data_IF_534035224294
#
_entry.id   IF_534035224294
#
_cell.length_a   1.000
_cell.length_b   1.000
_cell.length_c   1.000
_cell.angle_alpha   90.00
_cell.angle_beta   90.00
_cell.angle_gamma   90.00
#
_symmetry.space_group_name_H-M   'P 1'
#
loop_
_entity.id
_entity.type
_entity.pdbx_description
1 polymer ?
#
# COMPACT_ATOMS: atom_id res chain seq x y z
N UNK A 1 2.06 -7.01 -11.79
CA UNK A 1 1.06 -7.81 -10.75
C UNK A 1 2.36 -7.25 -9.77
N UNK A 2 1.22 -7.09 -8.20
CA UNK A 2 1.45 -6.66 -6.91
C UNK A 2 1.79 -7.99 -6.54
N UNK A 3 3.06 -7.76 -5.46
CA UNK A 3 3.45 -8.66 -5.03
C UNK A 3 3.27 -8.20 -3.56
N UNK A 4 3.30 -8.94 -2.49
CA UNK A 4 2.92 -8.89 -0.81
C UNK A 4 3.64 -10.22 -0.27
N UNK A 5 5.17 -9.63 0.81
CA UNK A 5 5.35 -9.96 1.82
C UNK A 5 5.74 -9.67 3.09
N UNK A 6 5.31 -10.60 3.94
CA UNK A 6 5.37 -10.29 5.94
C UNK A 6 6.07 -11.10 6.30
N UNK A 7 7.44 -10.25 6.61
CA UNK A 7 8.43 -11.33 7.48
C UNK A 7 8.27 -10.91 8.78
N UNK A 8 8.14 -11.52 9.67
CA UNK A 8 7.87 -11.72 11.12
C UNK A 8 9.24 -12.07 12.24
N UNK A 9 10.05 -11.40 13.32
CA UNK A 9 11.02 -11.78 13.90
C UNK A 9 10.97 -12.92 14.54
N UNK A 10 9.83 -13.58 14.69
CA UNK A 10 9.28 -14.79 15.36
C UNK A 10 9.36 -16.41 13.82
N UNK A 11 9.73 -15.77 13.05
CA UNK A 11 9.87 -16.51 11.52
C UNK A 11 8.76 -17.01 10.73
N UNK A 12 7.79 -16.07 11.06
CA UNK A 12 6.48 -15.98 10.38
C UNK A 12 6.94 -15.52 9.16
N UNK A 13 6.02 -16.09 8.26
CA UNK A 13 6.27 -15.94 6.76
C UNK A 13 5.17 -15.47 6.09
N UNK A 14 4.17 -14.33 5.77
CA UNK A 14 3.48 -14.52 4.78
C UNK A 14 3.66 -14.05 3.23
N UNK A 15 3.13 -14.81 2.40
CA UNK A 15 2.72 -14.08 1.00
C UNK A 15 1.49 -14.13 0.03
N UNK A 16 1.92 -12.81 -0.84
CA UNK A 16 0.40 -13.01 -1.50
C UNK A 16 0.37 -12.17 -2.39
N UNK A 17 -0.07 -12.40 -3.73
CA UNK A 17 -0.16 -11.85 -4.88
C UNK A 17 -1.71 -11.77 -5.46
N UNK A 18 -1.36 -10.08 -6.23
CA UNK A 18 -2.64 -9.61 -6.84
C UNK A 18 -2.21 -9.47 -8.20
N UNK A 19 -3.07 -9.73 -9.19
CA UNK A 19 -3.10 -8.80 -10.44
C UNK A 19 -4.17 -8.02 -10.65
N UNK A 20 -3.63 -6.73 -11.37
CA UNK A 20 -4.17 -5.88 -11.56
C UNK A 20 -5.93 -5.96 -11.93
N UNK A 21 -5.93 -7.05 -13.26
CA UNK A 21 -6.25 -7.26 -14.54
C UNK A 21 -7.62 -8.11 -13.79
N UNK A 22 -6.95 -8.49 -12.59
CA UNK A 22 -9.05 -9.09 -11.74
C UNK A 22 -9.59 -8.06 -11.03
N UNK A 23 -9.53 -6.96 -11.06
CA UNK A 23 -10.02 -5.73 -10.64
C UNK A 23 -11.63 -5.84 -11.18
N UNK A 24 -12.56 -5.76 -10.34
CA UNK A 24 -13.85 -5.44 -10.74
C UNK A 24 -14.57 -4.14 -11.46
N UNK A 25 -13.80 -3.34 -11.40
CA UNK A 25 -13.86 -2.12 -11.85
C UNK A 25 -12.70 -1.56 -12.59
N UNK A 26 -12.43 -1.00 -13.78
CA UNK A 26 -11.60 -0.56 -14.74
C UNK A 26 -11.40 0.79 -13.84
N UNK A 27 -10.15 1.06 -13.60
CA UNK A 27 -9.21 2.10 -12.82
C UNK A 27 -9.50 3.21 -13.46
N UNK A 28 -9.87 3.36 -15.24
CA UNK A 28 -9.99 4.74 -15.28
C UNK A 28 -11.88 5.07 -14.86
N UNK A 29 -12.06 3.87 -15.37
CA UNK A 29 -13.87 4.22 -14.74
C UNK A 29 -14.21 4.65 -13.09
N UNK A 30 -13.52 3.89 -12.60
CA UNK A 30 -12.94 4.34 -11.39
C UNK A 30 -12.64 5.95 -10.70
N UNK A 31 -11.49 6.44 -11.42
CA UNK A 31 -10.85 7.90 -11.49
C UNK A 31 -11.80 8.50 -11.93
N UNK A 32 -12.98 8.18 -13.40
CA UNK A 32 -14.14 9.45 -13.45
C UNK A 32 -14.82 9.34 -13.35
N UNK A 33 -15.29 8.22 -11.90
CA UNK A 33 -16.27 8.42 -11.01
C UNK A 33 -15.87 9.47 -9.34
N UNK A 34 -14.89 9.44 -9.56
CA UNK A 34 -13.95 10.40 -8.46
C UNK A 34 -13.99 11.77 -8.59
N UNK A 35 -13.79 12.15 -9.44
CA UNK A 35 -13.55 13.78 -10.19
C UNK A 35 -15.03 14.02 -10.81
N UNK A 36 -15.65 14.47 -10.45
CA UNK A 36 -16.92 14.78 -11.42
C UNK A 36 -17.57 16.03 -11.03
N UNK A 37 -18.34 16.74 -11.61
CA UNK A 37 -19.31 17.53 -11.04
C UNK A 37 -19.46 18.16 -9.81
N UNK A 38 -19.54 16.44 -9.04
CA UNK A 38 -19.66 16.86 -7.29
C UNK A 38 -18.51 16.76 -6.69
N UNK A 39 -17.50 16.40 -7.37
CA UNK A 39 -16.31 16.21 -6.25
C UNK A 39 -15.01 16.61 -7.45
N UNK A 40 -14.30 18.39 -6.65
CA UNK A 40 -13.36 18.66 -7.87
C UNK A 40 -12.13 18.46 -7.13
N UNK A 41 -10.65 18.04 -7.82
CA UNK A 41 -9.90 18.08 -6.96
C UNK A 41 -8.64 18.62 -7.91
N UNK A 42 -8.32 19.85 -7.30
CA UNK A 42 -7.81 20.71 -8.42
C UNK A 42 -5.97 20.12 -8.57
N UNK A 43 -6.04 19.83 -7.67
CA UNK A 43 -4.16 19.61 -6.64
C UNK A 43 -4.24 17.89 -7.32
N UNK A 44 -4.98 17.17 -7.55
CA UNK A 44 -5.20 15.80 -7.99
C UNK A 44 -5.73 14.78 -6.50
N UNK A 45 -5.50 13.91 -6.53
CA UNK A 45 -5.81 13.03 -5.68
C UNK A 45 -5.18 11.48 -5.85
N UNK A 46 -4.99 10.75 -4.66
CA UNK A 46 -4.38 9.56 -4.85
C UNK A 46 -5.74 8.36 -4.41
N UNK A 47 -6.01 7.44 -5.48
CA UNK A 47 -7.33 6.60 -5.65
C UNK A 47 -6.57 5.24 -5.36
N UNK A 48 -7.04 4.61 -3.80
CA UNK A 48 -6.66 3.29 -3.92
C UNK A 48 -7.55 2.36 -3.95
N UNK A 49 -7.29 1.42 -5.00
CA UNK A 49 -7.98 0.67 -6.01
C UNK A 49 -8.55 -1.05 -5.19
N UNK A 50 -8.13 -0.69 -3.92
CA UNK A 50 -8.28 -1.74 -2.85
C UNK A 50 -7.62 -3.15 -3.21
N UNK A 51 -7.52 -3.94 -2.19
CA UNK A 51 -6.53 -4.98 -1.86
C UNK A 51 -7.43 -6.40 -2.42
N UNK A 52 -6.55 -7.03 -3.25
CA UNK A 52 -7.41 -9.01 -3.28
C UNK A 52 -7.47 -9.87 -2.53
N UNK A 53 -6.27 -9.46 -1.87
CA UNK A 53 -5.51 -10.55 -0.87
C UNK A 53 -6.47 -10.22 0.57
N UNK A 54 -6.77 -10.91 1.42
CA UNK A 54 -7.03 -11.05 2.74
C UNK A 54 -5.98 -12.12 3.28
N UNK A 55 -5.47 -11.59 4.44
CA UNK A 55 -4.55 -12.33 5.39
C UNK A 55 -5.27 -13.62 5.96
N UNK A 56 -5.59 -14.40 5.82
CA UNK A 56 -6.01 -15.58 6.02
C UNK A 56 -5.08 -16.73 6.86
N UNK A 57 -3.45 -16.74 6.58
CA UNK A 57 -2.85 -17.39 7.31
C UNK A 57 -2.96 -17.23 9.03
N UNK A 58 -2.84 -18.55 9.47
CA UNK A 58 -2.73 -18.73 10.99
C UNK A 58 -1.76 -17.95 11.36
N UNK A 59 -0.93 -17.24 12.50
CA UNK A 59 0.28 -16.73 13.42
C UNK A 59 0.52 -17.66 14.05
N UNK A 60 -0.73 -17.26 15.03
CA UNK A 60 -0.66 -17.74 16.61
C UNK A 60 -1.48 -19.25 16.84
N UNK A 61 -2.70 -19.64 16.32
CA UNK A 61 -3.16 -20.30 16.95
C UNK A 61 -4.11 -20.83 15.54
N UNK A 62 -4.46 -22.08 15.37
CA UNK A 62 -5.15 -22.48 14.21
C UNK A 62 -7.06 -22.05 14.42
N UNK A 63 -7.27 -21.45 13.35
CA UNK A 63 -7.97 -20.38 13.24
C UNK A 63 -8.28 -19.13 13.82
N UNK A 64 -6.99 -18.94 14.14
CA UNK A 64 -6.87 -17.21 14.92
C UNK A 64 -6.98 -16.24 14.21
N UNK A 65 -6.48 -17.09 12.41
CA UNK A 65 -6.35 -15.49 11.45
C UNK A 65 -5.01 -14.85 11.93
N UNK A 66 -4.64 -13.55 10.86
CA UNK A 66 -3.38 -12.91 10.44
C UNK A 66 -3.28 -12.22 11.62
N UNK A 67 -2.95 -11.67 12.81
CA UNK A 67 -2.24 -10.20 12.81
C UNK A 67 -0.86 -9.60 12.64
N UNK A 68 -1.03 -8.46 12.93
CA UNK A 68 0.68 -8.08 13.02
C UNK A 68 1.57 -8.13 14.38
N UNK A 69 2.91 -8.60 14.18
CA UNK A 69 3.31 -8.18 15.51
C UNK A 69 4.10 -6.93 15.38
N UNK A 70 4.77 -6.43 16.58
CA UNK A 70 5.94 -5.50 16.35
C UNK A 70 7.21 -5.99 15.55
N UNK A 71 7.78 -5.15 14.73
CA UNK A 71 8.97 -5.48 14.44
C UNK A 71 8.73 -6.26 12.78
N UNK A 72 7.23 -6.41 12.23
CA UNK A 72 6.95 -7.02 11.07
C UNK A 72 7.70 -6.32 10.08
N UNK A 73 7.37 -6.76 8.80
CA UNK A 73 8.16 -6.47 7.93
C UNK A 73 7.13 -6.46 6.39
N UNK A 74 6.86 -5.43 6.47
CA UNK A 74 5.56 -5.69 5.47
C UNK A 74 6.51 -5.17 3.77
N UNK A 75 6.48 -6.26 2.66
CA UNK A 75 7.11 -5.73 1.46
C UNK A 75 5.91 -5.54 0.81
N UNK A 76 5.42 -4.58 -0.29
CA UNK A 76 4.24 -4.49 -1.77
C UNK A 76 5.38 -4.31 -2.81
N UNK A 77 5.37 -5.17 -3.45
CA UNK A 77 6.10 -4.84 -4.93
C UNK A 77 5.62 -4.92 -6.43
N UNK A 78 6.21 -3.88 -7.32
CA UNK A 78 5.58 -4.60 -8.14
C UNK A 78 6.86 -4.20 -9.81
N UNK A 79 6.99 -5.42 -10.34
CA UNK A 79 8.28 -4.61 -11.15
C UNK A 79 8.73 -3.73 -11.54
N UNK A 80 7.48 -2.55 -11.95
CA UNK A 80 7.79 -2.00 -12.91
C UNK A 80 7.89 -0.18 -11.80
N UNK A 81 7.68 -0.76 -10.38
CA UNK A 81 7.31 0.53 -9.69
C UNK A 81 8.62 0.59 -8.23
N UNK A 82 9.30 -0.66 -8.44
CA UNK A 82 10.02 -1.21 -7.12
C UNK A 82 9.28 -1.72 -5.99
N UNK A 83 9.60 -1.63 -5.08
CA UNK A 83 8.78 -1.88 -3.95
C UNK A 83 8.78 -0.89 -2.57
N UNK A 84 7.46 -0.73 -1.97
CA UNK A 84 7.48 -0.11 -0.51
C UNK A 84 7.47 -0.87 0.38
N UNK A 85 8.62 -0.46 1.59
CA UNK A 85 8.94 -1.47 2.30
C UNK A 85 8.62 -0.90 4.00
N UNK A 86 8.06 -1.14 4.63
CA UNK A 86 7.71 -0.75 5.71
C UNK A 86 7.41 -1.47 7.40
N UNK A 87 8.19 -1.42 7.95
CA UNK A 87 8.25 -1.73 9.97
C UNK A 87 7.06 -1.70 10.03
N UNK A 88 6.41 -2.35 11.01
CA UNK A 88 5.75 -2.47 11.97
C UNK A 88 6.19 -1.80 13.36
N UNK A 89 5.13 -0.41 13.75
CA UNK A 89 6.10 -0.08 15.13
C UNK A 89 4.74 0.49 15.68
N UNK A 90 5.19 0.98 17.03
CA UNK A 90 4.15 1.87 18.05
C UNK A 90 4.01 3.11 17.12
N UNK A 91 2.74 3.65 16.91
CA UNK A 91 2.66 5.08 16.28
C UNK A 91 3.53 5.79 17.46
N UNK A 92 3.66 5.58 18.51
CA UNK A 92 4.12 6.76 19.55
C UNK A 92 5.58 6.96 19.63
N UNK A 93 6.53 5.83 18.95
CA UNK A 93 7.93 5.08 18.69
C UNK A 93 8.13 5.98 17.00
N UNK A 94 7.24 6.07 16.44
CA UNK A 94 7.43 6.72 15.26
C UNK A 94 8.31 8.32 15.02
N UNK A 95 9.16 8.33 14.30
CA UNK A 95 9.26 9.91 13.74
C UNK A 95 8.15 10.23 13.54
N UNK A 96 7.82 11.78 13.90
CA UNK A 96 7.09 12.18 13.48
C UNK A 96 7.16 12.81 11.88
N UNK A 97 5.63 12.58 11.39
CA UNK A 97 5.68 12.95 9.32
C UNK A 97 6.40 14.75 9.40
N UNK A 98 7.34 14.27 7.75
CA UNK A 98 7.33 15.67 8.07
C UNK A 98 7.66 16.04 6.49
N UNK A 99 7.35 14.94 5.75
CA UNK A 99 7.33 15.00 3.84
C UNK A 99 5.61 14.62 3.61
N UNK A 100 5.64 16.17 3.35
CA UNK A 100 3.90 16.63 2.97
C UNK A 100 3.76 16.48 1.47
N UNK A 101 2.47 16.13 0.80
CA UNK A 101 2.11 16.03 -0.45
C UNK A 101 2.93 17.58 -1.36
N UNK A 102 3.57 18.78 -0.88
CA UNK A 102 4.10 19.46 -1.38
C UNK A 102 5.77 19.37 -1.40
N UNK A 103 6.13 18.21 -0.70
CA UNK A 103 7.69 17.58 -0.72
C UNK A 103 7.71 16.71 -1.80
N UNK A 104 6.66 16.12 -1.74
CA UNK A 104 6.76 14.64 -3.15
C UNK A 104 6.62 15.55 -4.56
N UNK A 105 5.51 16.75 -4.82
CA UNK A 105 6.19 17.82 -6.10
C UNK A 105 7.00 17.84 -6.37
N UNK A 106 7.30 18.43 -5.24
CA UNK A 106 9.24 19.12 -5.19
C UNK A 106 10.10 18.19 -5.64
N UNK A 107 9.95 16.76 -5.09
CA UNK A 107 10.81 15.69 -5.20
C UNK A 107 10.85 15.17 -6.70
N UNK A 108 9.56 15.43 -7.22
CA UNK A 108 9.53 14.80 -8.71
C UNK A 108 9.95 16.45 -9.94
N UNK A 109 9.92 17.25 -9.71
CA UNK A 109 10.29 18.49 -9.92
C UNK A 109 11.52 18.13 -10.11
N UNK A 110 12.11 18.00 -8.98
CA UNK A 110 13.66 18.09 -9.40
C UNK A 110 14.21 16.85 -10.07
N UNK A 111 13.95 15.69 -10.08
CA UNK A 111 13.99 14.69 -10.75
C UNK A 111 13.98 14.73 -12.12
N UNK A 112 13.07 15.34 -12.74
CA UNK A 112 12.19 15.85 -14.05
C UNK A 112 11.05 15.13 -14.54
N UNK A 113 10.15 14.38 -13.40
CA UNK A 113 9.00 13.70 -13.17
C UNK A 113 8.03 14.37 -13.59
N UNK A 114 7.82 15.67 -13.64
CA UNK A 114 6.47 16.63 -13.91
C UNK A 114 6.91 17.37 -14.88
#
# INVERSE_FOLDING_TARGET
TVSLTVAGEDGFTLEGSSSIAKISRDPADLAAQMIGPHHQYPDGAVLYLGTMFAPIKDRDAPGGGFTHKYGDVVTISAPELGALVNRMRRTDECEPWRFGASHLMRNLAKRGLL
#
